data_IF_259678006013
#
_entry.id   IF_259678006013
#
_cell.length_a   1.000
_cell.length_b   1.000
_cell.length_c   1.000
_cell.angle_alpha   90.00
_cell.angle_beta   90.00
_cell.angle_gamma   90.00
#
_symmetry.space_group_name_H-M   'P 1'
#
loop_
_entity.id
_entity.type
_entity.pdbx_description
1 polymer ?
#
# COMPACT_ATOMS: atom_id res chain seq x y z
N UNK A 1 -67.72 2.13 -53.90
CA UNK A 1 -66.89 0.81 -53.69
C UNK A 1 -65.44 0.55 -53.39
N UNK A 2 -65.16 1.01 -53.25
CA UNK A 2 -62.97 0.39 -53.05
C UNK A 2 -62.86 -0.12 -51.31
N UNK A 3 -62.80 -1.35 -51.58
CA UNK A 3 -61.98 -2.03 -50.34
C UNK A 3 -60.76 -1.77 -50.35
N UNK A 4 -60.75 -1.57 -49.10
CA UNK A 4 -58.86 -1.22 -48.87
C UNK A 4 -58.18 -2.68 -47.82
N UNK A 5 -57.47 -3.20 -48.77
CA UNK A 5 -56.83 -4.09 -48.22
C UNK A 5 -55.71 -4.00 -47.18
N UNK A 6 -56.03 -3.79 -45.91
CA UNK A 6 -54.80 -4.06 -44.78
C UNK A 6 -54.10 -5.48 -44.78
N UNK A 7 -52.73 -4.85 -45.46
CA UNK A 7 -51.59 -6.35 -44.96
C UNK A 7 -50.82 -6.04 -43.75
N UNK A 8 -51.51 -7.13 -42.80
CA UNK A 8 -51.08 -7.30 -41.60
C UNK A 8 -49.44 -7.99 -41.85
N UNK A 9 -48.57 -7.26 -41.72
CA UNK A 9 -47.09 -7.74 -41.48
C UNK A 9 -46.95 -8.54 -39.79
N UNK A 10 -47.10 -10.04 -39.86
CA UNK A 10 -46.05 -11.03 -39.01
C UNK A 10 -44.73 -10.46 -38.56
N UNK A 11 -44.64 -9.66 -37.66
CA UNK A 11 -43.52 -9.68 -36.80
C UNK A 11 -42.61 -10.73 -36.13
N UNK A 12 -41.63 -11.38 -36.72
CA UNK A 12 -41.30 -12.64 -36.22
C UNK A 12 -41.07 -12.07 -34.83
N UNK A 13 -41.32 -12.56 -33.71
CA UNK A 13 -41.27 -12.42 -32.09
C UNK A 13 -39.37 -13.09 -32.10
N UNK A 14 -38.25 -12.36 -32.39
CA UNK A 14 -37.32 -12.51 -31.62
C UNK A 14 -37.21 -13.20 -30.33
N UNK A 15 -37.14 -14.20 -29.82
CA UNK A 15 -36.84 -14.89 -28.53
C UNK A 15 -35.20 -14.06 -27.75
N UNK A 16 -35.38 -12.72 -27.28
CA UNK A 16 -34.36 -12.35 -26.46
C UNK A 16 -33.60 -13.42 -25.39
N UNK A 17 -32.45 -14.36 -25.69
CA UNK A 17 -31.94 -15.08 -24.77
C UNK A 17 -32.28 -14.33 -23.30
N UNK A 18 -33.20 -14.80 -22.13
CA UNK A 18 -32.89 -14.23 -20.58
C UNK A 18 -31.06 -14.43 -20.18
N UNK A 19 -30.35 -13.65 -19.66
CA UNK A 19 -29.16 -13.88 -19.09
C UNK A 19 -29.89 -14.98 -18.42
N UNK A 20 -28.64 -15.95 -18.08
CA UNK A 20 -28.67 -17.36 -17.61
C UNK A 20 -28.93 -17.15 -16.07
N UNK A 21 -30.03 -17.57 -15.12
CA UNK A 21 -30.15 -17.83 -13.80
C UNK A 21 -28.67 -18.37 -13.03
N UNK A 22 -28.74 -17.60 -12.03
CA UNK A 22 -27.35 -18.11 -11.19
C UNK A 22 -27.76 -19.57 -10.89
N UNK A 23 -27.04 -20.55 -11.36
CA UNK A 23 -27.03 -21.73 -11.47
C UNK A 23 -27.07 -22.59 -9.79
N UNK A 24 -28.31 -23.50 -9.73
CA UNK A 24 -28.12 -24.20 -7.73
C UNK A 24 -27.17 -24.48 -7.49
N UNK A 25 -27.14 -24.18 -6.52
CA UNK A 25 -26.01 -24.87 -5.40
C UNK A 25 -25.61 -26.32 -6.17
N UNK A 26 -24.39 -26.20 -5.80
CA UNK A 26 -23.90 -27.53 -6.98
C UNK A 26 -23.93 -28.67 -5.53
N UNK A 27 -24.20 -29.85 -5.58
CA UNK A 27 -24.31 -30.90 -4.58
C UNK A 27 -23.30 -31.02 -3.68
N UNK A 28 -22.09 -31.02 -4.31
CA UNK A 28 -20.87 -30.57 -3.72
C UNK A 28 -20.59 -28.96 -2.30
N UNK A 29 -21.33 -28.20 -2.71
CA UNK A 29 -21.55 -27.28 -2.14
C UNK A 29 -22.08 -27.98 -0.58
N UNK A 30 -23.19 -28.27 -0.86
CA UNK A 30 -24.31 -29.01 0.42
C UNK A 30 -23.39 -30.02 1.61
N UNK A 31 -22.61 -30.42 1.04
CA UNK A 31 -22.12 -31.73 1.44
C UNK A 31 -20.51 -30.55 2.20
N UNK A 32 -20.15 -29.39 1.95
CA UNK A 32 -19.14 -28.75 2.72
C UNK A 32 -19.85 -28.58 4.00
N UNK A 33 -21.10 -27.30 3.30
CA UNK A 33 -21.81 -26.59 4.36
C UNK A 33 -22.59 -27.36 5.20
N UNK A 34 -22.96 -29.14 5.22
CA UNK A 34 -23.64 -29.59 6.27
C UNK A 34 -21.85 -29.75 7.55
N UNK A 35 -21.23 -29.99 6.91
CA UNK A 35 -20.05 -30.87 7.74
C UNK A 35 -19.08 -29.49 8.57
N UNK A 36 -19.19 -28.64 7.78
CA UNK A 36 -18.20 -27.53 7.70
C UNK A 36 -18.81 -26.06 8.93
N UNK A 37 -20.74 -26.45 9.06
CA UNK A 37 -21.26 -25.72 9.71
C UNK A 37 -21.21 -26.07 11.56
N UNK A 38 -20.68 -27.33 11.70
CA UNK A 38 -20.42 -27.75 13.22
C UNK A 38 -18.55 -27.67 13.01
N UNK A 39 -18.25 -27.84 12.01
CA UNK A 39 -16.20 -27.58 12.41
C UNK A 39 -15.74 -26.66 12.42
N UNK A 40 -16.32 -25.68 11.07
CA UNK A 40 -15.91 -24.58 11.27
C UNK A 40 -17.13 -23.13 11.53
N UNK A 41 -17.51 -23.25 12.36
CA UNK A 41 -19.09 -22.26 11.99
C UNK A 41 -18.89 -21.04 11.82
N UNK A 42 -17.84 -20.56 12.07
CA UNK A 42 -16.95 -18.79 11.76
C UNK A 42 -17.06 -18.74 10.50
N UNK A 43 -16.13 -19.53 9.93
CA UNK A 43 -15.92 -19.52 8.29
C UNK A 43 -17.56 -19.48 7.53
N UNK A 44 -17.86 -20.56 8.04
CA UNK A 44 -19.79 -20.74 7.43
C UNK A 44 -20.44 -19.30 7.60
N UNK A 45 -20.57 -18.93 8.81
CA UNK A 45 -21.01 -17.60 9.03
C UNK A 45 -20.95 -16.22 8.30
N UNK A 46 -19.35 -15.88 8.19
CA UNK A 46 -18.82 -15.15 7.41
C UNK A 46 -19.29 -15.32 6.37
N UNK A 47 -19.08 -16.75 5.40
CA UNK A 47 -19.46 -16.88 3.97
C UNK A 47 -20.91 -16.59 3.59
N UNK A 48 -22.22 -16.76 4.65
CA UNK A 48 -23.54 -16.92 4.92
C UNK A 48 -23.40 -15.39 4.14
N UNK A 49 -22.83 -14.15 5.20
CA UNK A 49 -23.18 -13.01 5.28
C UNK A 49 -22.42 -12.44 3.83
N UNK A 50 -21.81 -13.01 2.88
CA UNK A 50 -20.92 -12.61 1.97
C UNK A 50 -22.29 -11.91 0.71
N UNK A 51 -21.22 -11.42 -0.06
CA UNK A 51 -22.06 -11.35 -1.20
C UNK A 51 -21.76 -12.38 -2.27
N UNK A 52 -20.98 -13.37 -2.18
CA UNK A 52 -20.58 -14.56 -3.17
C UNK A 52 -21.61 -15.40 -2.35
N UNK A 53 -22.13 -15.69 -1.21
CA UNK A 53 -23.55 -16.62 -0.71
C UNK A 53 -24.20 -16.14 -1.28
N UNK A 54 -25.26 -14.60 -2.12
CA UNK A 54 -26.07 -13.86 -2.32
C UNK A 54 -25.92 -14.49 -3.67
N UNK A 55 -24.89 -14.54 -4.42
CA UNK A 55 -25.01 -14.89 -5.82
C UNK A 55 -24.86 -16.44 -5.81
N UNK A 56 -24.95 -17.42 -5.08
CA UNK A 56 -24.23 -19.04 -5.12
C UNK A 56 -23.04 -19.50 -5.44
N UNK A 57 -22.27 -18.11 -5.40
CA UNK A 57 -20.90 -18.56 -5.23
C UNK A 57 -20.50 -19.49 -3.65
N UNK A 58 -20.82 -20.92 -4.23
CA UNK A 58 -20.57 -21.60 -2.59
C UNK A 58 -18.95 -22.09 -2.29
N UNK A 59 -18.91 -23.06 -1.45
CA UNK A 59 -17.39 -23.20 -0.87
C UNK A 59 -17.02 -24.23 -2.07
N UNK A 60 -17.29 -25.45 -2.63
CA UNK A 60 -16.73 -25.73 -3.28
C UNK A 60 -16.63 -24.95 -4.95
N UNK A 61 -17.25 -24.00 -5.53
CA UNK A 61 -16.87 -22.98 -6.35
C UNK A 61 -15.80 -22.44 -6.20
N UNK A 62 -15.34 -21.75 -5.38
CA UNK A 62 -14.28 -21.54 -4.81
C UNK A 62 -12.58 -22.51 -4.99
N UNK A 63 -13.06 -23.66 -3.93
CA UNK A 63 -12.05 -24.47 -3.28
C UNK A 63 -12.16 -25.75 -4.52
N UNK A 64 -12.59 -26.04 -5.40
CA UNK A 64 -12.68 -26.75 -6.36
C UNK A 64 -11.55 -26.99 -7.00
N UNK A 65 -10.42 -27.53 -7.09
CA UNK A 65 -8.92 -27.49 -7.76
C UNK A 65 -9.18 -27.28 -9.02
N UNK A 66 -8.27 -26.24 -9.39
CA UNK A 66 -7.92 -26.48 -10.93
C UNK A 66 -7.39 -27.35 -11.83
N UNK A 67 -7.40 -27.99 -12.83
CA UNK A 67 -6.73 -29.12 -13.57
C UNK A 67 -5.32 -29.06 -13.30
N UNK A 68 -4.53 -30.03 -13.06
CA UNK A 68 -3.06 -29.58 -12.78
C UNK A 68 -2.83 -28.78 -11.41
N UNK A 69 -3.57 -28.14 -10.81
CA UNK A 69 -3.41 -27.17 -9.32
C UNK A 69 -2.13 -28.21 -8.43
N UNK A 70 -1.29 -28.02 -8.23
CA UNK A 70 -0.24 -28.34 -7.81
C UNK A 70 -0.06 -29.05 -5.78
N UNK A 71 -0.68 -27.84 -5.53
CA UNK A 71 -1.68 -27.78 -4.01
C UNK A 71 -2.83 -28.44 -4.03
N UNK A 72 -3.09 -29.30 -4.92
CA UNK A 72 -4.39 -30.19 -4.74
C UNK A 72 -4.82 -30.83 -4.04
N UNK A 73 -5.84 -31.91 -3.07
CA UNK A 73 -5.41 -33.02 -2.53
C UNK A 73 -7.41 -33.68 -2.64
N UNK A 74 -7.43 -34.98 -2.09
CA UNK A 74 -8.88 -35.31 -2.07
C UNK A 74 -9.59 -34.88 -0.82
N UNK A 75 -10.81 -34.53 -0.34
CA UNK A 75 -11.00 -34.02 0.61
C UNK A 75 -12.71 -35.09 0.58
N UNK A 76 -12.92 -35.80 1.93
CA UNK A 76 -14.32 -36.34 1.16
C UNK A 76 -15.20 -36.60 -0.09
N UNK A 77 -14.14 -37.18 -0.86
CA UNK A 77 -15.05 -37.68 -2.13
C UNK A 77 -14.81 -35.93 -2.96
N UNK A 78 -13.83 -35.14 -2.87
CA UNK A 78 -14.19 -33.89 -3.13
C UNK A 78 -12.62 -33.40 -3.85
N UNK A 79 -12.15 -33.07 -4.98
CA UNK A 79 -10.61 -32.70 -5.17
C UNK A 79 -10.61 -30.70 -4.67
N UNK A 80 -10.17 -31.12 -3.69
CA UNK A 80 -9.71 -29.20 -3.50
C UNK A 80 -8.52 -28.55 -3.29
N UNK A 81 -8.82 -27.55 -3.40
CA UNK A 81 -7.40 -26.74 -3.06
C UNK A 81 -7.58 -25.70 -1.77
N UNK A 82 -6.97 -25.50 -0.48
CA UNK A 82 -6.93 -25.07 0.16
C UNK A 82 -6.81 -23.46 0.03
N UNK A 83 -5.67 -23.26 -0.76
CA UNK A 83 -5.22 -22.03 -0.73
C UNK A 83 -6.45 -21.27 -2.58
N UNK A 84 -6.83 -20.92 -2.01
CA UNK A 84 -7.93 -19.88 -3.14
C UNK A 84 -6.86 -18.96 -4.06
N UNK A 85 -6.23 -19.05 -5.15
CA UNK A 85 -5.42 -18.34 -5.73
C UNK A 85 -5.94 -16.67 -6.40
N UNK A 86 -5.20 -15.87 -6.96
CA UNK A 86 -5.30 -14.83 -7.76
C UNK A 86 -6.20 -15.61 -8.88
N UNK A 87 -5.75 -16.79 -9.19
CA UNK A 87 -6.16 -17.45 -9.97
C UNK A 87 -7.48 -18.03 -10.36
N UNK A 88 -7.67 -18.37 -9.28
CA UNK A 88 -9.18 -19.02 -9.06
C UNK A 88 -10.11 -17.51 -8.98
N UNK A 89 -9.73 -16.75 -8.45
CA UNK A 89 -10.59 -15.58 -8.87
C UNK A 89 -10.60 -14.63 -10.06
N UNK A 90 -10.19 -14.73 -10.76
CA UNK A 90 -9.82 -14.61 -12.34
C UNK A 90 -10.86 -15.79 -13.56
N UNK A 91 -11.37 -16.31 -12.71
CA UNK A 91 -12.55 -17.03 -13.19
C UNK A 91 -13.80 -16.26 -13.19
N UNK A 92 -14.27 -15.17 -12.54
CA UNK A 92 -15.28 -14.37 -12.36
C UNK A 92 -14.50 -12.60 -12.39
N UNK A 93 -13.29 -12.65 -11.83
CA UNK A 93 -12.74 -11.27 -11.54
C UNK A 93 -11.20 -10.92 -12.64
N UNK A 94 -11.77 -11.25 -14.09
CA UNK A 94 -10.77 -11.23 -14.73
C UNK A 94 -9.80 -9.96 -15.07
N UNK A 95 -10.61 -9.01 -14.68
CA UNK A 95 -10.24 -7.46 -14.59
C UNK A 95 -9.29 -7.08 -13.82
N UNK A 96 -9.52 -7.20 -12.12
CA UNK A 96 -9.43 -6.98 -11.02
C UNK A 96 -7.97 -7.95 -10.86
N UNK A 97 -8.20 -9.21 -11.26
CA UNK A 97 -6.88 -9.71 -10.95
C UNK A 97 -5.69 -9.60 -11.85
N UNK A 98 -6.00 -9.09 -13.20
CA UNK A 98 -4.97 -8.60 -14.25
C UNK A 98 -4.45 -6.82 -14.27
N UNK A 99 -5.07 -6.44 -13.26
CA UNK A 99 -4.60 -4.72 -12.50
C UNK A 99 -3.50 -5.20 -11.79
N UNK A 100 -4.30 -6.13 -10.76
CA UNK A 100 -3.27 -6.55 -9.69
C UNK A 100 -1.96 -7.54 -10.01
N UNK A 101 -2.12 -8.00 -10.98
CA UNK A 101 -1.10 -8.83 -11.19
C UNK A 101 0.16 -8.42 -11.97
N UNK A 102 -0.40 -7.06 -12.63
CA UNK A 102 0.79 -5.91 -12.76
C UNK A 102 1.29 -5.07 -12.02
N UNK A 103 0.74 -4.61 -10.29
CA UNK A 103 1.14 -3.58 -9.68
C UNK A 103 2.42 -4.28 -8.58
N UNK A 104 3.17 -3.40 -8.00
CA UNK A 104 4.31 -4.01 -6.94
C UNK A 104 3.35 -4.68 -5.92
N UNK A 105 1.97 -4.44 -5.56
CA UNK A 105 1.98 -5.42 -4.33
C UNK A 105 1.66 -7.09 -5.42
N UNK A 106 1.30 -7.44 -6.57
CA UNK A 106 1.48 -8.61 -6.44
C UNK A 106 3.33 -9.33 -6.31
N UNK A 107 4.15 -7.84 -6.58
CA UNK A 107 5.37 -7.89 -6.43
C UNK A 107 5.63 -8.21 -5.53
N UNK A 108 5.29 -7.89 -4.07
CA UNK A 108 5.63 -7.82 -2.57
C UNK A 108 6.63 -8.28 -2.39
N UNK A 109 6.27 -10.00 -2.35
CA UNK A 109 7.95 -10.90 -1.96
C UNK A 109 9.11 -10.91 -2.75
N UNK A 110 8.99 -10.07 -3.68
CA UNK A 110 10.26 -9.97 -4.44
C UNK A 110 11.52 -9.29 -3.89
N UNK A 111 11.23 -8.67 -2.57
CA UNK A 111 12.51 -7.69 -1.42
C UNK A 111 13.55 -8.69 -1.40
N UNK A 112 13.64 -10.13 -1.18
CA UNK A 112 14.94 -11.07 -1.31
C UNK A 112 15.78 -10.68 -1.97
N UNK A 113 16.76 -10.41 -1.14
CA UNK A 113 18.04 -10.00 -1.40
C UNK A 113 18.59 -8.66 -0.94
N UNK A 114 17.60 -7.73 -0.87
CA UNK A 114 17.63 -6.67 -0.33
C UNK A 114 18.36 -6.13 0.96
N UNK A 115 18.52 -4.52 1.39
CA UNK A 115 19.05 -4.55 2.93
C UNK A 115 17.96 -4.89 3.25
N UNK A 116 16.97 -4.85 3.66
CA UNK A 116 15.61 -4.77 4.29
C UNK A 116 15.39 -6.55 4.71
N UNK A 117 16.02 -7.13 3.89
CA UNK A 117 16.09 -8.80 3.52
C UNK A 117 16.90 -9.32 4.73
N UNK A 118 18.26 -8.39 4.40
CA UNK A 118 19.08 -8.93 5.03
C UNK A 118 19.39 -8.17 6.57
N UNK A 119 18.61 -7.13 6.68
CA UNK A 119 18.12 -7.09 8.24
C UNK A 119 17.75 -8.17 9.13
N UNK A 120 16.42 -8.62 7.98
CA UNK A 120 15.06 -9.43 8.84
C UNK A 120 15.37 -10.41 8.81
N UNK A 121 16.00 -11.15 7.36
CA UNK A 121 16.11 -13.00 7.74
C UNK A 121 17.78 -12.97 8.16
N UNK A 122 18.39 -12.04 8.16
CA UNK A 122 20.48 -12.40 8.86
C UNK A 122 20.48 -11.62 10.13
N UNK A 123 20.16 -10.44 10.50
CA UNK A 123 20.72 -9.94 11.26
C UNK A 123 19.39 -10.06 12.25
N UNK A 124 18.13 -9.82 11.87
CA UNK A 124 17.15 -10.30 13.30
C UNK A 124 16.86 -11.43 13.23
N UNK A 125 17.05 -12.63 12.58
CA UNK A 125 16.59 -14.02 11.94
C UNK A 125 15.37 -14.29 11.77
N UNK A 126 15.45 -15.26 11.27
CA UNK A 126 14.65 -16.31 10.26
C UNK A 126 12.65 -15.98 10.93
N UNK A 127 12.48 -16.30 12.38
CA UNK A 127 11.76 -16.19 12.98
C UNK A 127 10.87 -14.86 13.40
N UNK A 128 11.54 -13.79 13.09
CA UNK A 128 11.06 -12.23 12.84
C UNK A 128 10.69 -12.10 11.71
N UNK A 129 11.27 -12.94 10.29
CA UNK A 129 11.21 -12.52 9.18
C UNK A 129 9.84 -12.98 9.15
N UNK A 130 9.88 -14.23 9.30
CA UNK A 130 8.42 -14.90 8.67
C UNK A 130 6.98 -14.57 9.51
N UNK A 131 7.07 -13.85 10.95
CA UNK A 131 5.97 -12.88 11.49
C UNK A 131 5.91 -11.54 11.25
N UNK A 132 6.85 -11.00 10.54
CA UNK A 132 7.14 -9.19 10.32
C UNK A 132 7.19 -9.29 8.90
N UNK A 133 8.02 -9.27 8.35
CA UNK A 133 8.29 -9.17 6.30
C UNK A 133 7.23 -10.13 5.81
N UNK A 134 7.61 -10.99 5.96
CA UNK A 134 6.47 -12.23 5.41
C UNK A 134 5.07 -12.14 5.97
N UNK A 135 4.43 -11.28 6.64
CA UNK A 135 3.19 -11.39 6.90
C UNK A 135 2.62 -10.27 5.89
N UNK A 136 3.42 -9.02 6.01
CA UNK A 136 3.27 -8.04 4.87
C UNK A 136 3.15 -8.34 3.14
N UNK A 137 4.69 -8.89 2.94
CA UNK A 137 5.09 -8.48 1.64
C UNK A 137 5.12 -10.35 1.16
N UNK A 138 4.96 -11.16 1.79
CA UNK A 138 4.51 -12.68 1.71
C UNK A 138 5.55 -12.91 1.78
N UNK A 139 5.48 -14.47 0.95
CA UNK A 139 7.14 -15.51 0.50
C UNK A 139 6.46 -16.71 -0.31
N UNK A 140 6.89 -17.58 -0.63
CA UNK A 140 6.95 -18.67 -1.29
C UNK A 140 6.16 -19.87 -0.30
N UNK A 141 4.91 -19.64 -0.73
CA UNK A 141 3.84 -20.95 -0.22
C UNK A 141 4.56 -22.70 -0.21
N UNK A 142 5.14 -23.03 0.28
CA UNK A 142 5.38 -24.59 0.23
C UNK A 142 4.50 -25.30 0.51
N UNK A 143 3.84 -26.32 -0.48
CA UNK A 143 3.18 -27.43 0.08
C UNK A 143 3.97 -28.48 0.56
N UNK A 144 3.67 -29.88 1.17
CA UNK A 144 3.63 -30.74 1.63
C UNK A 144 3.07 -31.72 1.40
N UNK A 145 2.09 -31.85 0.79
CA UNK A 145 1.21 -33.18 0.48
C UNK A 145 0.09 -33.25 1.43
N UNK A 146 -1.24 -33.48 0.83
CA UNK A 146 -2.21 -33.56 1.39
C UNK A 146 -3.34 -32.56 2.17
N UNK A 147 -3.13 -31.78 1.63
CA UNK A 147 -3.56 -30.05 2.29
C UNK A 147 -2.56 -29.61 3.38
N UNK A 148 -1.64 -29.82 3.67
CA UNK A 148 -0.35 -29.77 4.38
C UNK A 148 0.21 -28.82 3.66
N UNK A 149 1.20 -27.56 4.50
CA UNK A 149 1.72 -26.81 3.92
C UNK A 149 3.15 -26.76 5.03
N UNK A 150 4.07 -26.29 4.80
CA UNK A 150 5.42 -25.82 5.49
C UNK A 150 4.81 -24.50 6.12
N UNK A 151 5.03 -24.62 8.01
CA UNK A 151 5.02 -23.68 8.97
C UNK A 151 5.50 -22.39 8.56
N UNK A 152 7.32 -22.62 7.93
CA UNK A 152 7.65 -21.14 7.65
C UNK A 152 7.26 -20.29 6.95
N UNK A 153 6.06 -20.73 5.61
CA UNK A 153 5.48 -19.92 4.97
C UNK A 153 4.15 -20.25 4.51
N UNK A 154 3.39 -20.75 5.82
CA UNK A 154 1.55 -21.02 6.49
C UNK A 154 1.65 -20.96 7.72
N UNK A 155 0.67 -20.01 7.92
CA UNK A 155 0.04 -19.36 7.26
C UNK A 155 0.71 -18.03 6.87
N UNK A 156 -0.06 -17.72 5.40
CA UNK A 156 0.68 -15.69 5.43
C UNK A 156 -0.31 -15.25 4.48
N UNK A 157 0.06 -13.69 4.96
CA UNK A 157 -1.31 -13.24 4.78
C UNK A 157 -0.90 -11.58 4.04
N UNK A 158 0.36 -11.76 3.76
CA UNK A 158 0.71 -10.81 2.97
C UNK A 158 0.84 -10.59 1.37
N UNK A 159 0.67 -9.68 0.92
CA UNK A 159 0.47 -9.17 -0.28
C UNK A 159 0.56 -9.58 -1.70
N UNK A 160 2.10 -10.09 -1.91
CA UNK A 160 2.72 -10.41 -2.73
C UNK A 160 2.97 -12.16 -2.54
N UNK A 161 2.44 -12.53 -1.85
CA UNK A 161 2.53 -13.96 -1.75
C UNK A 161 2.67 -14.86 -2.87
N UNK A 162 3.57 -15.76 -3.20
CA UNK A 162 3.79 -16.21 -4.18
C UNK A 162 3.24 -17.90 -3.73
N UNK A 163 1.92 -18.21 -4.73
CA UNK A 163 1.38 -19.24 -4.67
C UNK A 163 1.97 -20.13 -5.18
N UNK A 164 1.18 -21.78 -4.88
CA UNK A 164 1.62 -23.26 -5.46
C UNK A 164 1.87 -23.18 -6.92
N UNK A 165 0.33 -22.65 -7.57
CA UNK A 165 0.35 -22.19 -8.59
C UNK A 165 0.94 -20.80 -9.60
N UNK A 166 1.89 -20.68 -9.46
CA UNK A 166 2.63 -19.99 -9.53
C UNK A 166 2.16 -18.59 -9.74
N UNK A 167 0.89 -18.31 -9.38
CA UNK A 167 0.29 -17.18 -9.08
C UNK A 167 0.42 -16.42 -8.07
N UNK A 168 0.52 -14.85 -8.41
CA UNK A 168 1.28 -14.04 -7.26
C UNK A 168 0.51 -13.45 -6.69
N UNK A 169 0.28 -13.19 -5.51
CA UNK A 169 -0.42 -12.41 -4.39
C UNK A 169 -1.74 -13.42 -3.86
N UNK A 170 -2.44 -12.46 -2.74
CA UNK A 170 -3.59 -12.88 -2.29
C UNK A 170 -4.86 -12.11 -2.23
N UNK A 171 -5.67 -12.11 -2.78
CA UNK A 171 -7.22 -10.95 -3.03
C UNK A 171 -7.59 -11.12 -1.64
N UNK A 172 -7.36 -11.90 -0.74
CA UNK A 172 -7.78 -11.06 0.87
C UNK A 172 -6.70 -10.33 1.55
N UNK A 173 -5.91 -10.00 1.18
CA UNK A 173 -5.28 -9.01 2.01
C UNK A 173 -6.03 -7.68 2.38
N UNK A 174 -7.40 -7.41 1.29
CA UNK A 174 -7.96 -6.15 1.48
C UNK A 174 -9.19 -6.35 1.98
N UNK A 175 -10.18 -7.47 1.29
CA UNK A 175 -11.24 -7.85 1.60
C UNK A 175 -11.19 -9.47 2.54
N UNK A 176 -10.99 -9.53 3.42
CA UNK A 176 -10.75 -10.70 4.49
C UNK A 176 -11.80 -11.66 3.74
N UNK A 177 -11.06 -13.34 3.93
CA UNK A 177 -12.19 -14.15 3.61
C UNK A 177 -12.84 -13.87 5.24
N UNK A 178 -13.82 -14.63 4.89
CA UNK A 178 -14.94 -15.52 4.32
C UNK A 178 -15.78 -14.59 4.12
N UNK A 179 -16.15 -13.07 3.97
CA UNK A 179 -17.08 -11.99 3.88
C UNK A 179 -16.80 -11.58 2.97
N UNK A 180 -15.65 -11.71 2.03
CA UNK A 180 -14.84 -11.20 1.20
C UNK A 180 -15.59 -9.24 0.54
N UNK A 181 -15.84 -8.26 2.18
CA UNK A 181 -16.61 -7.09 2.10
C UNK A 181 -15.55 -6.18 1.70
N UNK A 182 -16.70 -5.32 0.68
CA UNK A 182 -16.24 -4.20 -0.26
C UNK A 182 -16.33 -3.17 0.60
N UNK A 183 -16.73 -3.68 1.51
CA UNK A 183 -16.80 -2.09 2.68
C UNK A 183 -15.57 -2.27 3.89
N UNK A 184 -15.54 -3.19 4.06
CA UNK A 184 -14.02 -3.80 4.77
C UNK A 184 -12.93 -3.42 3.92
N UNK A 185 -12.38 -3.24 2.58
CA UNK A 185 -11.42 -2.77 1.92
C UNK A 185 -11.51 -1.38 1.43
N UNK A 186 -12.70 -0.50 1.62
CA UNK A 186 -12.30 0.63 1.71
C UNK A 186 -12.50 1.47 3.53
N UNK A 187 -12.12 0.48 4.24
CA UNK A 187 -11.93 0.99 5.55
C UNK A 187 -10.51 1.39 5.25
N UNK A 188 -9.99 2.07 5.80
CA UNK A 188 -8.41 2.80 6.26
C UNK A 188 -7.64 1.81 7.16
N UNK A 189 -8.46 1.87 7.97
CA UNK A 189 -7.99 0.31 8.69
C UNK A 189 -7.60 -0.86 8.43
N UNK A 190 -7.50 -1.24 7.24
CA UNK A 190 -7.60 -2.48 6.51
C UNK A 190 -6.21 -2.08 5.85
N UNK A 191 -5.55 -1.19 5.37
CA UNK A 191 -4.29 -0.70 4.67
C UNK A 191 -3.38 -0.69 6.32
N UNK A 192 -3.97 -0.09 7.65
CA UNK A 192 -3.12 0.10 8.32
C UNK A 192 -2.24 -1.16 8.87
N UNK A 193 -2.57 -2.35 8.77
CA UNK A 193 -1.99 -3.78 8.88
C UNK A 193 -0.38 -3.50 8.61
N UNK A 194 -0.22 -3.25 7.28
CA UNK A 194 1.08 -3.07 6.72
C UNK A 194 1.26 -1.96 6.40
N UNK A 195 0.82 -0.72 6.33
CA UNK A 195 1.06 0.27 5.87
C UNK A 195 0.89 1.69 7.18
N UNK A 196 1.94 1.02 7.85
CA UNK A 196 2.08 1.78 9.03
C UNK A 196 4.03 1.40 9.90
N UNK A 197 4.22 2.43 11.03
CA UNK A 197 5.15 2.02 11.86
C UNK A 197 6.16 3.10 11.27
N UNK A 198 7.67 2.95 11.26
CA UNK A 198 9.04 3.89 11.40
C UNK A 198 9.07 4.28 10.14
N UNK A 199 9.42 3.64 9.01
CA UNK A 199 9.67 3.94 8.12
C UNK A 199 8.53 4.43 6.56
N UNK A 200 7.24 3.31 7.01
CA UNK A 200 6.31 3.97 6.12
C UNK A 200 4.57 4.70 7.12
N UNK A 201 4.43 5.27 7.44
CA UNK A 201 3.88 5.41 9.00
C UNK A 201 2.32 5.98 7.86
N UNK A 202 2.11 5.20 6.93
CA UNK A 202 0.90 6.05 6.21
C UNK A 202 -0.83 5.98 7.01
N UNK A 203 -0.43 4.76 7.50
CA UNK A 203 -2.03 4.96 8.72
C UNK A 203 -1.72 6.25 9.36
N UNK A 204 -0.78 6.14 10.45
CA UNK A 204 -0.36 7.28 11.33
C UNK A 204 -0.89 8.96 10.37
N UNK A 205 -0.23 8.91 9.58
CA UNK A 205 -0.46 10.17 8.97
C UNK A 205 -1.82 10.53 8.31
N UNK A 206 -2.53 9.38 8.17
CA UNK A 206 -3.73 9.83 7.38
C UNK A 206 -4.52 9.74 8.59
N UNK A 207 -4.89 9.41 9.77
CA UNK A 207 -5.10 9.46 10.97
C UNK A 207 -5.08 10.80 11.79
N UNK A 208 -3.92 11.09 11.76
CA UNK A 208 -3.61 12.86 12.22
C UNK A 208 -4.34 13.69 11.31
N UNK A 209 -4.36 13.46 9.35
CA UNK A 209 -4.86 14.13 8.47
C UNK A 209 -6.17 14.77 8.90
N UNK A 210 -6.43 16.03 8.60
CA UNK A 210 -7.98 16.23 8.14
C UNK A 210 -9.26 15.34 7.23
N UNK A 211 -8.42 14.51 6.82
CA UNK A 211 -9.11 13.53 5.90
C UNK A 211 -9.27 12.55 6.88
N UNK A 212 -8.49 12.12 7.65
CA UNK A 212 -8.56 10.88 8.64
C UNK A 212 -9.95 11.62 9.87
N UNK A 213 -9.68 12.88 10.04
CA UNK A 213 -10.35 13.27 11.27
C UNK A 213 -11.90 13.04 10.40
N UNK A 214 -11.48 13.77 9.67
CA UNK A 214 -13.79 13.89 8.55
C UNK A 214 -13.95 12.39 8.51
N UNK A 215 -13.28 11.51 8.28
CA UNK A 215 -13.20 10.05 7.80
C UNK A 215 -14.24 9.54 9.05
N UNK A 216 -13.55 9.57 10.17
CA UNK A 216 -14.01 9.00 11.36
C UNK A 216 -15.07 10.26 12.36
N UNK A 217 -15.11 11.10 12.11
CA UNK A 217 -16.28 11.94 12.35
C UNK A 217 -17.84 11.72 11.37
N UNK A 218 -17.62 11.38 10.48
CA UNK A 218 -18.63 11.33 9.47
C UNK A 218 -18.70 9.60 8.80
N UNK A 219 -18.45 8.60 9.41
CA UNK A 219 -17.70 7.16 8.39
C UNK A 219 -19.50 6.60 8.28
N UNK A 220 -21.04 6.92 9.05
CA UNK A 220 -22.04 6.83 8.58
C UNK A 220 -22.69 7.46 7.28
N UNK A 221 -21.88 8.34 7.30
CA UNK A 221 -22.21 8.90 5.89
C UNK A 221 -21.09 8.71 4.50
N UNK A 222 -20.26 7.93 5.08
CA UNK A 222 -19.29 7.14 3.74
C UNK A 222 -19.79 6.45 2.79
N UNK A 223 -21.62 5.88 2.94
CA UNK A 223 -21.54 4.77 2.12
C UNK A 223 -20.84 3.77 2.02
N UNK A 224 -20.51 3.12 2.77
CA UNK A 224 -19.00 2.02 2.74
C UNK A 224 -19.84 0.89 2.19
N UNK A 225 -21.12 0.43 1.97
CA UNK A 225 -21.41 -0.66 1.71
C UNK A 225 -22.21 -0.59 0.52
N UNK A 226 -22.09 0.91 -0.77
CA UNK A 226 -22.64 0.73 -1.82
C UNK A 226 -22.12 -0.13 -2.62
N UNK A 227 -23.00 -0.71 -3.85
CA UNK A 227 -22.35 -1.07 -5.10
C UNK A 227 -21.31 -0.07 -5.57
N UNK A 228 -21.89 1.04 -5.86
CA UNK A 228 -21.01 2.20 -6.67
C UNK A 228 -20.70 3.13 -5.31
N UNK A 229 -19.57 3.35 -5.41
CA UNK A 229 -18.51 3.83 -4.73
C UNK A 229 -17.69 5.15 -5.11
N UNK A 230 -18.54 6.29 -5.67
CA UNK A 230 -17.21 7.12 -6.47
C UNK A 230 -17.76 8.54 -5.46
N UNK A 231 -16.11 9.01 -5.58
CA UNK A 231 -16.37 10.25 -4.51
C UNK A 231 -16.89 11.31 -5.51
N UNK A 232 -17.99 12.53 -4.64
CA UNK A 232 -18.19 13.55 -5.23
C UNK A 232 -19.74 13.18 -5.52
N UNK A 233 -20.05 11.93 -5.60
CA UNK A 233 -21.54 11.14 -6.35
C UNK A 233 -22.37 10.28 -5.23
N UNK A 234 -21.54 9.41 -4.82
CA UNK A 234 -21.96 8.39 -3.84
C UNK A 234 -21.77 8.37 -2.50
N UNK A 235 -20.27 9.70 -2.68
CA UNK A 235 -20.07 10.05 -0.84
C UNK A 235 -19.20 11.38 -1.42
N UNK A 236 -19.10 12.12 -0.01
CA UNK A 236 -18.47 13.34 0.01
C UNK A 236 -17.72 13.69 1.38
N UNK A 237 -18.30 13.10 2.13
CA UNK A 237 -17.97 13.10 3.71
C UNK A 237 -15.92 13.53 4.01
N UNK A 238 -15.62 12.67 3.84
CA UNK A 238 -13.85 11.95 3.44
C UNK A 238 -13.64 11.21 2.67
N UNK A 239 -12.21 11.37 1.65
CA UNK A 239 -11.34 10.63 1.70
C UNK A 239 -11.18 9.42 2.37
N UNK A 240 -10.80 8.09 1.71
CA UNK A 240 -9.88 6.95 2.54
C UNK A 240 -8.53 6.70 1.62
N UNK A 241 -8.06 5.89 2.18
CA UNK A 241 -6.65 4.95 1.40
C UNK A 241 -7.29 4.79 0.12
N UNK A 242 -8.41 3.81 0.21
CA UNK A 242 -9.14 3.06 -1.02
C UNK A 242 -9.24 4.43 -2.60
N UNK A 243 -9.71 5.36 -1.66
CA UNK A 243 -10.89 6.28 -2.27
C UNK A 243 -9.77 7.38 -2.97
N UNK A 244 -8.13 7.24 -2.65
CA UNK A 244 -7.30 7.98 -3.16
C UNK A 244 -6.82 7.45 -4.26
N UNK A 245 -6.47 5.66 -3.70
CA UNK A 245 -5.71 5.08 -4.58
C UNK A 245 -6.36 3.89 -5.24
N UNK A 246 -7.35 3.77 -5.01
CA UNK A 246 -7.98 2.79 -6.19
C UNK A 246 -9.50 3.01 -6.53
N UNK A 247 -10.20 3.52 -5.70
CA UNK A 247 -11.83 4.01 -6.45
C UNK A 247 -11.78 4.40 -7.04
N UNK A 248 -13.29 4.42 -7.84
CA UNK A 248 -13.51 5.31 -9.02
C UNK A 248 -13.63 6.81 -8.65
N UNK A 249 -13.84 7.85 -9.22
CA UNK A 249 -14.15 9.39 -9.86
C UNK A 249 -14.92 9.06 -11.17
N UNK A 250 -15.86 10.53 -11.08
CA UNK A 250 -16.85 10.63 -12.34
C UNK A 250 -15.73 10.35 -13.61
N UNK A 251 -14.31 11.03 -13.57
CA UNK A 251 -13.61 10.48 -14.65
C UNK A 251 -12.80 9.36 -14.79
N UNK A 252 -12.57 8.74 -13.85
CA UNK A 252 -11.94 7.46 -13.68
C UNK A 252 -12.68 6.14 -13.07
N UNK A 253 -12.16 4.99 -13.64
CA UNK A 253 -12.69 3.83 -13.51
C UNK A 253 -12.06 3.32 -11.93
N UNK A 254 -12.51 2.56 -11.34
CA UNK A 254 -11.86 1.59 -10.12
C UNK A 254 -10.44 0.94 -10.63
N UNK A 255 -9.64 0.65 -10.19
CA UNK A 255 -8.29 0.05 -10.28
C UNK A 255 -7.66 -1.16 -9.23
N UNK A 256 -7.34 -1.97 -9.59
CA UNK A 256 -6.62 -3.02 -8.26
C UNK A 256 -4.99 -2.77 -9.04
N UNK A 257 -4.71 -1.79 -9.77
CA UNK A 257 -3.11 -1.33 -9.62
C UNK A 257 -3.03 0.06 -8.67
N UNK A 258 -2.30 0.32 -7.42
CA UNK A 258 -2.31 0.99 -6.62
C UNK A 258 -1.05 2.43 -6.69
N UNK A 259 -0.41 1.55 -8.39
CA UNK A 259 0.46 2.24 -8.69
C UNK A 259 0.22 3.19 -9.70
N UNK A 260 -0.88 3.37 -10.26
CA UNK A 260 -1.44 4.12 -10.95
C UNK A 260 -1.68 5.55 -11.19
N UNK A 261 -1.66 5.81 -9.49
CA UNK A 261 -1.99 7.17 -9.36
C UNK A 261 -0.83 7.61 -8.58
N UNK A 262 0.23 7.06 -8.72
CA UNK A 262 1.73 7.53 -7.68
C UNK A 262 2.80 8.16 -8.74
N UNK A 263 2.83 9.54 -8.68
CA UNK A 263 4.04 10.24 -9.33
C UNK A 263 5.40 10.56 -9.15
N UNK A 264 5.73 10.05 -7.66
CA UNK A 264 6.51 10.10 -7.21
C UNK A 264 7.00 8.67 -6.25
N UNK A 265 8.07 8.33 -6.38
CA UNK A 265 8.29 7.11 -5.32
C UNK A 265 9.54 8.12 -4.22
N UNK A 266 8.69 7.54 -2.57
CA UNK A 266 9.15 8.44 -1.84
C UNK A 266 9.53 7.13 -1.30
N UNK A 267 10.06 5.78 -1.19
CA UNK A 267 11.01 4.56 -0.41
C UNK A 267 12.22 4.76 -0.74
N UNK A 268 13.29 5.28 -1.89
CA UNK A 268 14.42 5.62 -1.89
C UNK A 268 15.10 6.05 -1.16
N UNK A 269 16.22 6.40 -0.74
CA UNK A 269 17.46 7.71 -0.34
C UNK A 269 16.87 8.39 -1.19
N UNK A 270 16.83 8.90 -2.35
CA UNK A 270 16.52 10.09 -3.10
C UNK A 270 15.53 9.94 -3.87
N UNK A 271 14.38 10.43 -3.57
CA UNK A 271 13.18 10.28 -4.49
C UNK A 271 13.10 10.95 -5.52
N UNK A 272 12.89 9.95 -6.85
CA UNK A 272 12.07 10.69 -7.83
C UNK A 272 11.04 10.07 -8.71
N UNK A 273 10.64 11.03 -9.68
CA UNK A 273 9.68 10.78 -10.30
C UNK A 273 9.32 9.60 -11.23
N UNK A 274 8.31 8.72 -11.59
CA UNK A 274 8.20 7.86 -12.05
C UNK A 274 8.19 7.88 -13.38
N UNK A 275 8.61 6.62 -14.48
CA UNK A 275 7.19 6.71 -16.05
C UNK A 275 5.98 6.92 -15.68
N UNK A 276 6.15 8.08 -16.62
CA UNK A 276 4.46 8.52 -16.91
C UNK A 276 3.95 9.05 -16.04
N UNK A 277 4.98 9.93 -15.16
CA UNK A 277 4.65 10.94 -13.56
C UNK A 277 3.40 11.87 -14.15
N UNK A 278 3.18 12.16 -14.82
CA UNK A 278 2.08 13.25 -15.71
C UNK A 278 1.23 12.53 -15.86
N UNK A 279 1.01 11.88 -16.37
CA UNK A 279 -0.60 10.81 -16.25
C UNK A 279 -0.99 11.05 -14.74
N UNK A 280 -0.20 9.80 -14.42
CA UNK A 280 0.06 9.76 -13.09
C UNK A 280 -0.40 10.41 -11.94
N UNK A 281 -0.33 12.17 -11.83
CA UNK A 281 -0.14 12.67 -11.30
C UNK A 281 -1.84 13.75 -12.16
N UNK A 282 -1.80 13.75 -13.01
CA UNK A 282 -3.45 14.12 -13.47
C UNK A 282 -4.45 13.24 -13.09
N UNK A 283 -4.21 11.61 -13.17
CA UNK A 283 -5.72 10.94 -12.07
C UNK A 283 -5.48 10.94 -10.94
N UNK A 284 -4.25 11.72 -9.92
CA UNK A 284 -4.52 11.93 -8.42
C UNK A 284 -4.75 12.96 -8.20
N UNK A 285 -4.63 14.27 -9.20
CA UNK A 285 -5.48 15.31 -8.92
C UNK A 285 -6.94 15.26 -9.16
N UNK A 286 -7.27 14.67 -10.64
CA UNK A 286 -9.02 14.20 -10.62
C UNK A 286 -9.64 13.52 -9.34
N UNK A 287 -9.05 12.57 -8.25
CA UNK A 287 -9.57 12.63 -7.29
C UNK A 287 -9.73 13.76 -6.49
N UNK A 288 -8.46 14.59 -6.05
CA UNK A 288 -8.50 15.47 -5.25
C UNK A 288 -10.12 17.08 -5.93
N UNK A 289 -10.06 16.99 -7.14
CA UNK A 289 -10.79 17.86 -7.61
C UNK A 289 -12.45 17.73 -7.65
N UNK A 290 -12.48 16.15 -7.19
CA UNK A 290 -14.35 16.00 -6.99
C UNK A 290 -14.13 16.92 -5.87
N UNK A 291 -13.37 17.46 -4.72
CA UNK A 291 -14.01 17.71 -3.45
C UNK A 291 -12.92 19.66 -3.20
N UNK A 292 -12.03 19.32 -4.22
CA UNK A 292 -10.92 20.79 -4.00
C UNK A 292 -11.01 21.61 -5.04
N UNK A 293 -11.02 22.91 -4.84
CA UNK A 293 -10.94 24.01 -6.19
C UNK A 293 -9.09 24.09 -6.85
N UNK A 294 -9.14 23.54 -8.15
CA UNK A 294 -7.83 24.13 -8.15
C UNK A 294 -6.26 24.69 -8.39
N UNK A 295 -6.79 25.76 -7.68
CA UNK A 295 -5.98 26.31 -7.08
C UNK A 295 -5.05 25.91 -5.65
N UNK A 296 -6.15 25.64 -5.65
CA UNK A 296 -6.23 24.52 -3.89
C UNK A 296 -4.79 23.45 -3.85
N UNK A 297 -5.12 22.86 -5.04
CA UNK A 297 -4.61 21.22 -6.03
C UNK A 297 -3.27 21.76 -5.89
N UNK A 298 -3.16 22.65 -7.05
CA UNK A 298 -1.65 23.16 -7.68
C UNK A 298 -0.58 23.81 -5.78
N UNK A 299 -1.53 24.70 -5.50
CA UNK A 299 -0.52 24.68 -4.07
C UNK A 299 0.04 23.91 -3.59
N UNK A 300 -0.90 22.89 -3.10
CA UNK A 300 -0.42 21.77 -2.25
C UNK A 300 0.28 20.57 -3.15
N UNK A 301 0.45 20.47 -4.29
CA UNK A 301 1.80 20.42 -5.23
C UNK A 301 2.67 21.03 -5.08
N UNK A 302 2.49 22.51 -5.12
CA UNK A 302 4.16 23.23 -5.13
C UNK A 302 4.79 22.88 -4.11
N UNK A 303 4.08 22.68 -2.75
CA UNK A 303 4.70 23.00 -0.99
C UNK A 303 4.82 21.21 -1.30
N UNK A 304 4.15 20.08 -1.36
CA UNK A 304 4.95 18.88 -1.70
C UNK A 304 6.44 18.28 -2.52
N UNK A 305 6.34 18.97 -3.64
CA UNK A 305 7.58 19.15 -4.80
C UNK A 305 8.70 19.83 -3.90
N UNK A 306 8.24 20.61 -3.30
CA UNK A 306 9.23 21.81 -2.41
C UNK A 306 10.08 21.14 -1.34
N UNK A 307 8.88 20.33 -0.82
CA UNK A 307 9.32 18.91 0.55
C UNK A 307 10.73 18.27 0.13
N UNK A 308 9.55 17.75 -1.26
CA UNK A 308 10.61 15.97 -1.68
C UNK A 308 11.99 16.87 -1.99
N UNK A 309 12.28 18.09 -2.82
CA UNK A 309 13.49 18.93 -3.28
C UNK A 309 13.77 19.25 -2.17
N UNK A 310 13.79 19.94 -0.70
CA UNK A 310 14.19 20.07 -0.16
C UNK A 310 14.85 18.78 0.77
N UNK A 311 14.48 17.70 1.25
CA UNK A 311 14.68 16.73 1.52
C UNK A 311 15.95 16.22 0.54
N UNK A 312 16.03 15.67 -0.80
CA UNK A 312 16.92 15.35 -1.82
C UNK A 312 18.15 16.19 -1.29
N UNK A 313 17.89 17.58 -1.73
CA UNK A 313 19.20 18.03 -2.01
C UNK A 313 19.73 18.33 -0.61
N UNK A 314 19.22 18.93 0.32
CA UNK A 314 19.67 19.08 1.09
C UNK A 314 20.63 17.85 2.14
N UNK A 315 19.81 17.01 2.07
CA UNK A 315 20.15 15.78 3.31
C UNK A 315 20.41 14.50 2.06
N UNK A 316 19.50 14.00 1.69
CA UNK A 316 19.58 12.78 0.82
C UNK A 316 20.80 12.44 -0.37
N UNK A 317 21.31 13.36 -1.23
CA UNK A 317 22.04 13.12 -1.69
C UNK A 317 23.77 13.90 -1.22
N UNK A 318 23.95 14.55 -0.03
CA UNK A 318 25.19 14.61 0.24
C UNK A 318 25.24 13.32 0.99
N UNK A 319 24.25 13.39 1.78
CA UNK A 319 24.35 11.63 2.91
C UNK A 319 24.95 10.63 2.10
N UNK A 320 24.36 10.41 0.85
CA UNK A 320 24.83 8.91 -0.27
C UNK A 320 25.86 9.35 -0.71
N UNK A 321 26.53 10.80 -0.96
CA UNK A 321 27.60 10.78 -1.70
C UNK A 321 28.71 10.74 -0.81
N UNK A 322 28.57 11.35 0.38
CA UNK A 322 29.39 10.47 1.36
C UNK A 322 29.94 9.46 1.67
N UNK A 323 28.77 8.80 1.68
CA UNK A 323 28.56 7.14 2.04
C UNK A 323 29.66 6.41 0.78
N UNK A 324 29.29 6.61 -0.58
CA UNK A 324 29.61 6.17 -2.14
C UNK A 324 31.61 6.44 -1.65
N UNK A 325 31.42 7.93 -1.27
CA UNK A 325 33.13 8.09 -0.84
C UNK A 325 33.78 7.20 -0.08
N UNK A 326 33.30 6.61 0.82
CA UNK A 326 33.46 6.33 2.18
C UNK A 326 33.63 4.55 1.49
N UNK A 327 32.58 3.82 1.02
CA UNK A 327 32.49 2.82 0.36
C UNK A 327 33.89 2.33 -0.88
N UNK A 328 34.24 3.42 -1.90
CA UNK A 328 35.04 3.87 -2.46
C UNK A 328 36.47 3.58 -2.19
N UNK A 329 36.67 4.67 -0.87
CA UNK A 329 37.64 4.72 -0.36
C UNK A 329 38.21 3.25 0.84
N UNK A 330 37.09 2.07 0.51
CA UNK A 330 37.83 1.11 1.18
C UNK A 330 37.21 1.31 3.11
N UNK A 331 37.04 2.65 3.80
CA UNK A 331 36.61 2.52 4.59
C UNK A 331 35.81 2.43 5.66
N UNK A 332 34.90 1.79 4.80
CA UNK A 332 33.68 1.19 5.31
C UNK A 332 33.80 -0.52 4.98
N UNK A 333 33.52 -1.40 5.43
CA UNK A 333 33.45 -3.01 4.82
C UNK A 333 32.29 -3.18 3.70
N UNK A 334 32.67 -4.63 3.19
CA UNK A 334 31.70 -4.79 2.19
C UNK A 334 29.89 -5.31 2.68
N UNK A 335 30.17 -5.62 3.80
CA UNK A 335 28.90 -6.54 4.48
C UNK A 335 28.80 -5.14 5.13
N UNK A 336 27.54 -5.15 4.86
CA UNK A 336 26.00 -3.86 5.23
C UNK A 336 25.84 -4.46 6.58
N UNK A 337 25.35 -3.11 7.54
CA UNK A 337 24.89 -3.13 8.41
C UNK A 337 25.97 -3.65 9.88
N UNK A 338 27.43 -3.94 9.32
CA UNK A 338 28.15 -4.32 10.40
C UNK A 338 29.31 -3.21 10.89
N UNK A 339 28.72 -1.82 10.28
CA UNK A 339 29.62 -0.48 10.71
C UNK A 339 28.36 0.30 11.85
N UNK A 340 28.62 1.34 12.56
CA UNK A 340 27.52 2.09 13.02
C UNK A 340 27.21 3.30 12.50
N UNK A 341 27.85 3.64 11.25
CA UNK A 341 27.58 4.86 10.18
C UNK A 341 26.58 4.16 9.43
N UNK A 342 26.50 2.65 8.88
CA UNK A 342 25.63 2.13 8.20
C UNK A 342 24.01 2.20 8.47
N UNK A 343 23.88 2.38 10.22
CA UNK A 343 22.86 2.42 10.88
C UNK A 343 22.29 3.15 10.99
N UNK A 344 23.16 4.31 10.99
CA UNK A 344 22.89 5.60 10.96
C UNK A 344 22.30 6.47 10.11
N UNK A 345 23.19 5.79 8.67
CA UNK A 345 22.98 6.21 7.50
C UNK A 345 21.66 5.94 6.85
N UNK A 346 21.05 4.34 7.34
CA UNK A 346 19.50 3.88 7.32
C UNK A 346 18.79 3.85 7.75
N UNK A 347 18.54 4.51 9.46
CA UNK A 347 17.72 5.37 9.76
C UNK A 347 17.61 6.60 9.09
N UNK A 348 18.05 7.64 8.68
CA UNK A 348 18.52 8.80 8.30
C UNK A 348 17.53 8.77 7.14
N UNK A 349 17.50 7.91 6.27
CA UNK A 349 16.83 7.94 4.97
C UNK A 349 15.58 6.88 5.05
N UNK A 350 15.49 5.76 5.70
CA UNK A 350 14.76 5.01 5.54
C UNK A 350 13.31 5.43 6.47
N UNK A 351 13.96 5.51 7.68
CA UNK A 351 12.90 6.38 8.35
C UNK A 351 12.67 7.49 8.61
N UNK A 352 13.04 8.20 8.87
CA UNK A 352 13.06 9.93 9.14
C UNK A 352 12.66 10.74 7.62
N UNK A 353 13.81 10.35 6.55
CA UNK A 353 13.69 10.85 5.08
C UNK A 353 12.32 10.27 4.46
N UNK A 354 11.41 9.35 4.86
CA UNK A 354 10.45 8.78 4.48
C UNK A 354 9.00 8.79 4.88
N UNK A 355 9.17 9.57 6.13
CA UNK A 355 8.73 9.87 7.39
C UNK A 355 7.89 11.20 6.86
N UNK A 356 9.29 12.07 6.76
CA UNK A 356 8.85 13.87 6.47
C UNK A 356 8.07 13.52 5.31
N UNK A 357 8.43 13.20 3.91
CA UNK A 357 7.82 12.82 2.90
C UNK A 357 6.52 12.27 2.66
N UNK A 358 6.32 11.45 3.33
CA UNK A 358 5.36 10.99 3.13
C UNK A 358 3.87 11.58 3.70
N UNK A 359 4.66 12.25 4.93
CA UNK A 359 3.93 13.14 6.25
C UNK A 359 3.33 14.29 5.08
N UNK A 360 4.28 14.94 4.25
CA UNK A 360 3.90 16.01 3.32
C UNK A 360 2.69 15.38 2.43
N UNK A 361 2.96 14.51 1.97
CA UNK A 361 1.79 13.68 0.71
C UNK A 361 0.74 13.24 1.03
N UNK A 362 0.35 13.10 2.20
CA UNK A 362 -0.87 12.80 2.80
C UNK A 362 -1.56 14.07 3.60
N UNK A 363 -0.74 15.33 3.80
CA UNK A 363 -0.97 16.32 4.41
C UNK A 363 -1.53 15.85 6.09
N UNK A 364 -0.37 15.12 6.52
CA UNK A 364 0.17 15.31 7.96
C UNK A 364 1.17 16.25 8.25
N UNK A 365 0.71 16.99 9.48
CA UNK A 365 1.74 18.86 9.69
C UNK A 365 2.67 17.59 10.77
N UNK A 366 2.89 16.83 11.52
CA UNK A 366 3.65 16.45 12.83
C UNK A 366 4.29 15.41 11.79
N UNK A 367 4.12 14.28 11.27
CA UNK A 367 5.15 13.60 10.56
C UNK A 367 5.59 14.55 9.27
N UNK A 368 5.00 15.48 8.83
CA UNK A 368 6.02 16.10 8.34
C UNK A 368 7.57 17.24 9.28
N UNK A 369 6.62 17.20 10.28
CA UNK A 369 7.90 18.24 11.27
C UNK A 369 8.37 17.22 12.36
N UNK A 370 8.33 17.29 13.26
CA UNK A 370 7.91 16.42 14.76
C UNK A 370 8.61 15.07 14.59
N UNK A 371 7.94 14.16 13.33
CA UNK A 371 8.45 13.13 13.47
C UNK A 371 9.10 12.63 11.97
N UNK A 372 9.20 13.77 11.56
CA UNK A 372 9.78 14.08 9.96
C UNK A 372 10.92 14.38 10.00
N UNK A 373 11.28 16.06 9.45
CA UNK A 373 12.23 16.76 9.02
C UNK A 373 12.99 17.31 10.18
N UNK A 374 12.64 17.04 11.82
CA UNK A 374 13.31 17.40 12.78
C UNK A 374 13.80 16.17 13.50
N UNK A 375 13.50 15.23 13.22
CA UNK A 375 14.36 13.86 13.40
C UNK A 375 15.69 13.62 12.21
N UNK A 376 15.25 13.92 11.01
CA UNK A 376 15.88 14.34 9.47
C UNK A 376 17.12 15.20 10.30
N UNK A 377 17.28 16.16 10.54
CA UNK A 377 18.21 17.33 10.44
C UNK A 377 18.92 16.72 11.95
N UNK A 378 18.16 16.55 13.09
CA UNK A 378 18.75 15.94 14.20
C UNK A 378 19.84 14.35 13.91
N UNK A 379 19.20 14.18 13.31
CA UNK A 379 20.14 12.34 13.16
C UNK A 379 21.73 13.07 12.13
N UNK A 380 20.61 13.76 10.91
CA UNK A 380 22.05 14.75 10.19
C UNK A 380 23.28 15.00 10.82
N UNK A 381 22.73 15.43 11.82
CA UNK A 381 23.83 16.89 11.92
C UNK A 381 24.52 16.30 13.67
N UNK A 382 23.43 15.65 14.06
CA UNK A 382 24.14 15.03 15.86
C UNK A 382 25.22 13.27 15.24
N UNK A 383 24.60 12.76 14.51
CA UNK A 383 24.97 11.44 14.37
C UNK A 383 25.67 11.04 13.00
N UNK A 384 24.92 11.45 11.82
CA UNK A 384 25.67 10.84 10.75
C UNK A 384 26.65 12.01 10.47
N UNK A 385 27.03 13.37 10.30
CA UNK A 385 28.03 13.94 10.06
C UNK A 385 29.02 13.69 11.21
N UNK A 386 28.93 13.35 12.16
CA UNK A 386 29.86 13.53 13.40
C UNK A 386 30.97 11.83 12.73
N UNK A 387 29.54 10.66 12.92
CA UNK A 387 30.48 9.88 12.47
C UNK A 387 30.96 9.53 11.38
N UNK A 388 30.55 10.17 10.25
CA UNK A 388 31.52 10.27 8.74
C UNK A 388 32.81 10.57 8.98
N UNK A 389 33.32 11.96 9.60
CA UNK A 389 34.29 12.49 9.82
C UNK A 389 35.34 11.50 10.96
N UNK A 390 34.54 10.61 11.68
CA UNK A 390 35.09 9.60 12.85
C UNK A 390 35.79 8.51 11.44
N UNK A 391 35.05 8.13 10.79
CA UNK A 391 35.84 7.03 9.59
C UNK A 391 36.75 7.81 9.00
N UNK A 392 36.39 8.88 8.25
CA UNK A 392 37.12 9.45 7.42
C UNK A 392 37.34 11.60 7.69
N UNK A 393 38.22 11.85 8.16
CA UNK A 393 38.44 13.07 8.85
C UNK A 393 38.45 14.04 7.41
N UNK A 394 37.20 14.78 6.71
CA UNK A 394 37.02 15.86 5.96
C UNK A 394 36.18 15.19 5.10
N UNK A 395 36.14 14.34 4.91
CA UNK A 395 34.97 13.66 4.25
C UNK A 395 33.68 14.24 3.82
N UNK A 396 33.21 15.36 4.83
CA UNK A 396 31.44 16.11 5.45
C UNK A 396 32.08 17.59 4.86
N UNK A 397 33.27 18.18 4.49
CA UNK A 397 33.88 19.49 4.55
C UNK A 397 32.78 19.91 2.94
N UNK A 398 32.92 19.21 1.94
CA UNK A 398 32.22 19.91 0.83
C UNK A 398 30.67 20.01 1.06
N UNK A 399 30.41 19.19 1.54
CA UNK A 399 28.53 19.02 1.89
C UNK A 399 28.58 20.67 3.21
N UNK A 400 29.08 20.37 4.34
CA UNK A 400 29.14 21.76 4.76
C UNK A 400 29.07 22.93 4.61
N UNK A 401 30.02 23.06 3.48
CA UNK A 401 30.19 24.54 2.67
C UNK A 401 28.56 25.10 1.97
N UNK A 402 28.43 23.87 1.58
CA UNK A 402 26.85 24.20 0.29
C UNK A 402 25.82 25.57 1.57
N UNK A 403 24.74 26.08 1.20
CA UNK A 403 24.13 27.21 1.53
C UNK A 403 23.42 26.78 2.48
N UNK A 404 22.78 25.39 2.51
CA UNK A 404 21.90 24.84 2.75
C UNK A 404 22.68 24.10 4.69
N UNK A 405 23.89 24.21 4.59
CA UNK A 405 24.45 24.02 5.83
C UNK A 405 25.19 25.08 6.54
N UNK A 406 25.32 26.44 5.82
CA UNK A 406 26.10 27.68 6.48
C UNK A 406 26.13 27.66 7.67
N UNK A 407 24.46 27.76 7.71
CA UNK A 407 24.08 27.97 9.58
C UNK A 407 25.02 27.29 10.62
N UNK A 408 25.45 26.03 10.50
CA UNK A 408 26.55 25.41 10.85
C UNK A 408 27.75 26.08 11.73
N UNK A 409 27.93 27.58 10.77
CA UNK A 409 29.15 28.39 11.31
C UNK A 409 28.91 29.21 12.06
N UNK A 410 27.43 29.21 12.80
CA UNK A 410 26.98 30.55 13.26
C UNK A 410 25.99 31.37 13.08
N UNK A 411 25.17 31.88 13.68
CA UNK A 411 24.19 32.96 13.43
C UNK A 411 25.27 34.20 13.79
N UNK A 412 25.10 34.94 12.81
CA UNK A 412 25.54 36.32 13.65
C UNK A 412 24.95 36.72 14.51
N UNK A 413 25.71 37.54 15.29
CA UNK A 413 25.54 38.33 16.81
C UNK A 413 23.68 38.69 16.76
N UNK A 414 23.26 39.58 15.53
CA UNK A 414 22.04 40.64 15.47
C UNK A 414 20.84 39.34 15.31
N UNK A 415 21.15 38.38 14.04
CA UNK A 415 20.12 36.96 14.20
C UNK A 415 20.23 36.28 16.02
N UNK A 416 20.83 35.83 16.35
CA UNK A 416 21.02 35.87 17.95
C UNK A 416 20.06 36.52 19.09
N UNK A 417 20.43 37.79 19.17
CA UNK A 417 19.59 38.92 19.69
C UNK A 417 18.56 38.87 19.29
N UNK A 418 18.34 38.99 18.25
CA UNK A 418 17.05 38.91 17.42
C UNK A 418 15.60 37.55 18.05
N UNK A 419 16.65 35.99 18.29
CA UNK A 419 15.59 35.10 18.37
C UNK A 419 15.48 35.51 20.27
N UNK A 420 16.63 35.92 20.95
CA UNK A 420 16.76 36.15 22.31
C UNK A 420 15.41 37.32 22.92
N UNK A 421 15.44 38.26 22.20
CA UNK A 421 13.99 38.97 22.31
C UNK A 421 12.69 38.88 21.97
N UNK A 422 12.93 37.76 21.01
CA UNK A 422 11.25 36.88 20.57
C UNK A 422 10.82 36.49 21.93
N UNK A 423 11.98 35.56 22.54
CA UNK A 423 11.45 34.50 23.34
C UNK A 423 11.40 35.53 25.21
N UNK A 424 12.25 36.75 25.05
CA UNK A 424 11.91 37.79 26.18
C UNK A 424 10.48 38.37 26.21
N UNK A 425 10.16 39.08 25.02
CA UNK A 425 8.84 39.91 24.65
C UNK A 425 7.40 38.74 24.60
N UNK A 426 7.75 37.61 24.33
CA UNK A 426 6.32 36.89 23.86
C UNK A 426 6.56 35.88 25.18
N UNK A 427 7.21 35.54 26.27
CA UNK A 427 6.86 34.49 26.98
C UNK A 427 7.73 35.08 28.31
N UNK A 428 8.00 36.61 28.46
CA UNK A 428 8.97 36.50 30.16
C UNK A 428 10.15 36.02 30.13
N UNK A 429 10.82 35.27 29.77
CA UNK A 429 12.34 34.62 30.04
C UNK A 429 12.95 35.54 30.05
#
# INVERSE_FOLDING_TARGET
MRRSVVLLLLIPWMVVPLPAQPTKAVPQGEQCLACHSVSTPGVVEQWKSSAHAKKSVDCYSCHQAAAGDPATFEHYGNQIAVIVTPHYCARCHKEEAAQFAKSHHARAAQFIGSLDNMLGEIVEGGPAAVNGCRQCHGSEVKYLGNGKFDADTWPNSGIGRVNPDGSKGTCAACHGRHAFSSAQARQPENCGKCHMGPDHPQIEIYNESKHGIQFRANIAMMNLGSRNWVVGKDYSAAPTCATCHMSATSNQKITHDVGDRISFTLRPVVSFKLENWEARRAAMQDVCSNCHATGWIENFYKQYEGTVELYNEKFAKPAKAIMDKLYAGNKLTKTPFDEKLEWVYYELWHHEGRRARMGTAMMGPDYTQWHGFYEVAKKFYTEFVPEAEHVLPGVTAETMKSDFHKWKAGLTKEELEKQIEFYKKRYMQ
#
